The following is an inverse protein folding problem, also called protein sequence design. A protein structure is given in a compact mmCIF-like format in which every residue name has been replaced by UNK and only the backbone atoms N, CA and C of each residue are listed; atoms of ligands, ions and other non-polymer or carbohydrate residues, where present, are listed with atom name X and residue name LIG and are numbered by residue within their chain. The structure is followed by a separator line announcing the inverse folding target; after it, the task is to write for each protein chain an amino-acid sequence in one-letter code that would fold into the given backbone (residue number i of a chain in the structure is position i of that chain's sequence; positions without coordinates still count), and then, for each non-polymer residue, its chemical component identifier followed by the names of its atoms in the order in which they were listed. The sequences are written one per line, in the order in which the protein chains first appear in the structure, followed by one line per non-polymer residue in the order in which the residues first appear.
data_IF_661483216504
#
_entry.id   IF_661483216504
#
_cell.length_a   1.000
_cell.length_b   1.000
_cell.length_c   1.000
_cell.angle_alpha   90.00
_cell.angle_beta   90.00
_cell.angle_gamma   90.00
#
_symmetry.space_group_name_H-M   'P 1'
#
loop_
_entity.id
_entity.type
_entity.pdbx_description
1 polymer ?
#
# COMPACT_ATOMS: atom_id res chain seq x y z
N UNK A 1 47.70 42.46 58.98
CA UNK A 1 47.65 41.17 57.68
C UNK A 1 46.55 41.45 57.11
N UNK A 2 45.92 42.30 56.07
CA UNK A 2 44.69 42.62 55.68
C UNK A 2 44.64 42.40 54.16
N UNK A 3 44.56 41.13 54.06
CA UNK A 3 44.14 40.17 52.48
C UNK A 3 43.12 41.15 52.04
N UNK A 4 43.62 41.97 51.21
CA UNK A 4 42.22 42.63 50.09
C UNK A 4 41.94 41.24 49.16
N UNK A 5 40.31 41.87 49.10
CA UNK A 5 39.18 41.04 48.50
C UNK A 5 39.17 41.03 47.31
N UNK A 6 39.90 42.02 46.47
CA UNK A 6 40.14 41.42 45.37
C UNK A 6 40.84 40.57 44.76
N UNK A 7 41.76 39.97 45.29
CA UNK A 7 42.82 38.85 44.92
C UNK A 7 41.88 37.49 44.91
N UNK A 8 41.13 37.67 46.03
CA UNK A 8 40.22 35.71 46.43
C UNK A 8 38.89 35.78 45.10
N UNK A 9 38.87 37.24 44.58
CA UNK A 9 37.38 37.42 44.10
C UNK A 9 37.55 37.09 42.54
N UNK A 10 38.88 37.46 41.94
CA UNK A 10 39.29 36.93 40.49
C UNK A 10 39.83 35.25 40.44
N UNK A 11 40.27 34.77 41.68
CA UNK A 11 40.59 33.58 41.76
C UNK A 11 39.55 32.46 41.41
N UNK A 12 38.47 32.88 42.28
CA UNK A 12 37.33 32.45 42.50
C UNK A 12 36.29 32.50 40.96
N UNK A 13 36.27 33.59 40.15
CA UNK A 13 35.76 33.55 38.71
C UNK A 13 36.66 32.76 37.40
N UNK A 14 38.28 32.58 37.98
CA UNK A 14 39.22 31.86 37.33
C UNK A 14 38.61 30.40 37.08
N UNK A 15 38.45 29.61 39.05
CA UNK A 15 37.73 29.01 38.89
C UNK A 15 36.60 28.12 38.47
N UNK A 16 35.79 29.02 38.73
CA UNK A 16 34.11 29.18 37.77
C UNK A 16 34.65 28.96 36.27
N UNK A 17 35.12 29.63 35.45
CA UNK A 17 35.27 29.47 34.13
C UNK A 17 36.23 28.56 33.77
N UNK A 18 37.15 28.04 34.46
CA UNK A 18 37.95 26.75 33.87
C UNK A 18 36.83 25.59 34.46
N UNK A 19 36.33 25.66 35.38
CA UNK A 19 34.82 24.71 35.30
C UNK A 19 34.32 24.45 34.74
N UNK A 20 33.20 25.40 33.64
CA UNK A 20 32.75 25.83 32.84
C UNK A 20 33.62 25.38 31.36
N UNK A 21 34.60 25.70 31.30
CA UNK A 21 35.37 24.97 30.42
C UNK A 21 35.30 23.77 30.08
N UNK A 22 35.53 23.02 31.69
CA UNK A 22 35.67 21.64 31.42
C UNK A 22 34.17 21.06 31.33
N UNK A 23 33.08 21.64 31.64
CA UNK A 23 31.88 20.90 31.42
C UNK A 23 31.54 21.21 29.95
N UNK A 24 31.53 22.42 28.95
CA UNK A 24 31.76 22.83 27.62
C UNK A 24 32.52 21.43 26.95
N UNK A 25 33.58 21.29 27.34
CA UNK A 25 34.45 20.42 26.34
C UNK A 25 34.02 19.15 26.98
N UNK A 26 33.72 18.24 27.87
CA UNK A 26 33.06 16.94 28.52
C UNK A 26 31.55 17.03 27.28
N UNK A 27 30.94 17.85 27.33
CA UNK A 27 29.80 18.16 26.18
C UNK A 27 29.99 17.71 24.86
N UNK A 28 31.01 18.69 24.69
CA UNK A 28 31.69 18.26 23.33
C UNK A 28 31.99 17.14 22.84
N UNK A 29 32.45 16.63 23.73
CA UNK A 29 32.83 15.08 23.78
C UNK A 29 31.54 14.41 23.62
N UNK A 30 31.02 14.08 24.19
CA UNK A 30 29.32 13.61 24.33
C UNK A 30 28.65 13.74 23.17
N UNK A 31 28.53 15.04 22.53
CA UNK A 31 28.00 14.94 21.08
C UNK A 31 28.63 14.63 20.61
N UNK A 32 29.97 14.38 20.05
CA UNK A 32 30.75 13.75 19.04
C UNK A 32 30.82 12.48 19.42
N UNK A 33 30.27 12.08 20.77
CA UNK A 33 30.56 10.27 20.39
C UNK A 33 28.88 10.00 19.74
N UNK A 34 28.13 10.85 20.32
CA UNK A 34 26.72 10.80 19.91
C UNK A 34 26.56 10.80 18.39
N UNK A 35 26.94 11.55 17.45
CA UNK A 35 27.11 11.74 16.23
C UNK A 35 27.73 10.81 15.46
N UNK A 36 29.10 9.92 16.24
CA UNK A 36 29.70 9.05 15.68
C UNK A 36 29.03 7.42 15.55
N UNK A 37 27.70 7.41 16.99
CA UNK A 37 26.70 6.26 17.31
C UNK A 37 25.80 6.45 16.13
N UNK A 38 25.52 7.50 16.02
CA UNK A 38 24.12 7.68 14.96
C UNK A 38 24.97 7.62 13.51
N UNK A 39 26.11 8.17 13.27
CA UNK A 39 26.86 7.66 11.67
C UNK A 39 27.12 6.34 11.68
N UNK A 40 27.74 5.79 12.55
CA UNK A 40 27.69 3.93 12.68
C UNK A 40 26.34 3.04 12.60
N UNK A 41 25.45 3.51 13.13
CA UNK A 41 24.12 2.82 13.16
C UNK A 41 23.78 3.64 12.01
N UNK A 42 23.49 4.17 11.43
CA UNK A 42 22.93 4.93 9.90
C UNK A 42 24.06 3.78 8.88
N UNK A 43 25.07 3.78 8.94
CA UNK A 43 26.13 2.66 7.93
C UNK A 43 25.09 1.33 7.94
N UNK A 44 24.83 0.86 9.51
CA UNK A 44 24.55 -0.85 9.26
C UNK A 44 23.02 -0.37 8.81
N UNK A 45 22.43 0.10 8.89
CA UNK A 45 20.74 -0.19 8.19
C UNK A 45 21.05 0.43 6.60
N UNK A 46 22.17 0.93 6.48
CA UNK A 46 22.03 1.10 5.06
C UNK A 46 23.24 -0.38 4.41
N UNK A 47 23.79 -0.67 5.08
CA UNK A 47 23.92 -2.07 4.81
C UNK A 47 23.18 -3.05 4.69
N UNK A 48 22.58 -3.32 5.84
CA UNK A 48 21.12 -4.37 5.90
C UNK A 48 20.43 -4.09 4.92
N UNK A 49 19.44 -2.65 4.45
CA UNK A 49 19.38 -2.62 2.92
C UNK A 49 19.28 -3.16 1.98
N UNK A 50 21.07 -2.21 1.57
CA UNK A 50 21.46 -3.17 0.62
C UNK A 50 21.78 -4.90 0.34
N UNK A 51 22.08 -5.58 1.65
CA UNK A 51 21.86 -6.68 1.34
C UNK A 51 20.52 -7.03 1.54
N UNK A 52 19.51 -6.85 1.86
CA UNK A 52 17.73 -7.08 1.09
C UNK A 52 17.94 -6.83 -0.08
N UNK A 53 18.17 -5.33 -0.74
CA UNK A 53 17.70 -5.60 -2.32
C UNK A 53 18.77 -6.54 -2.73
N UNK A 54 19.69 -7.14 -2.20
CA UNK A 54 20.88 -8.10 -3.12
C UNK A 54 20.02 -9.18 -2.95
N UNK A 55 19.42 -9.78 -2.03
CA UNK A 55 18.77 -11.06 -1.74
C UNK A 55 17.15 -11.16 -2.89
N UNK A 56 16.84 -10.10 -2.70
CA UNK A 56 15.41 -9.90 -3.33
C UNK A 56 15.97 -10.04 -5.02
N UNK A 57 17.00 -9.25 -5.25
CA UNK A 57 17.51 -9.50 -6.61
C UNK A 57 17.68 -11.00 -7.11
N UNK A 58 18.33 -11.66 -6.21
CA UNK A 58 18.55 -13.00 -6.71
C UNK A 58 17.12 -14.16 -6.03
N UNK A 59 16.52 -13.42 -5.56
CA UNK A 59 15.10 -14.06 -5.46
C UNK A 59 14.56 -14.28 -6.98
N UNK A 60 14.13 -12.92 -7.65
CA UNK A 60 13.68 -12.47 -8.33
C UNK A 60 14.41 -13.60 -9.78
N UNK A 61 15.82 -13.53 -9.83
CA UNK A 61 16.12 -13.73 -10.55
C UNK A 61 16.52 -15.21 -10.78
N UNK A 62 16.26 -16.05 -9.43
CA UNK A 62 16.06 -17.36 -9.53
C UNK A 62 14.56 -17.86 -9.95
N UNK A 63 13.70 -16.89 -9.41
CA UNK A 63 12.02 -17.22 -10.06
C UNK A 63 12.10 -17.47 -11.83
N UNK A 64 12.57 -16.31 -12.46
CA UNK A 64 12.56 -16.04 -13.83
C UNK A 64 13.22 -17.09 -14.45
N UNK A 65 14.58 -17.59 -14.13
CA UNK A 65 15.40 -18.79 -13.92
C UNK A 65 14.41 -20.15 -14.20
N UNK A 66 13.75 -20.10 -13.53
CA UNK A 66 12.86 -21.58 -13.36
C UNK A 66 11.12 -21.45 -13.92
N UNK A 67 11.14 -20.11 -14.43
CA UNK A 67 10.05 -19.86 -15.11
C UNK A 67 10.45 -20.23 -16.89
N UNK A 68 11.58 -19.63 -16.64
CA UNK A 68 12.54 -19.97 -18.49
C UNK A 68 11.82 -21.38 -18.53
N UNK A 69 12.76 -22.06 -17.52
CA UNK A 69 13.15 -23.57 -17.50
C UNK A 69 11.63 -24.42 -17.51
N UNK A 70 10.48 -24.08 -17.13
CA UNK A 70 9.14 -24.51 -17.09
C UNK A 70 8.85 -24.08 -18.37
N UNK A 71 9.04 -23.25 -19.38
CA UNK A 71 8.79 -22.87 -20.22
C UNK A 71 9.07 -23.84 -21.54
N UNK A 72 10.90 -24.15 -21.40
CA UNK A 72 11.34 -24.74 -22.11
C UNK A 72 11.55 -26.15 -21.66
N UNK A 73 10.91 -26.79 -21.19
CA UNK A 73 10.28 -27.69 -20.73
C UNK A 73 8.96 -28.20 -21.60
N UNK A 74 8.19 -27.14 -21.34
CA UNK A 74 6.44 -27.16 -21.86
C UNK A 74 6.90 -27.76 -24.02
N UNK A 75 8.36 -26.59 -24.04
CA UNK A 75 8.42 -26.60 -25.96
C UNK A 75 8.94 -28.00 -25.97
N UNK A 76 10.14 -28.39 -25.21
CA UNK A 76 11.09 -29.93 -25.45
C UNK A 76 9.51 -30.90 -25.29
N UNK A 77 8.77 -30.90 -24.70
CA UNK A 77 7.78 -31.86 -24.97
C UNK A 77 6.44 -31.31 -26.01
N UNK A 78 6.09 -30.73 -26.32
CA UNK A 78 5.44 -30.04 -27.53
C UNK A 78 6.31 -30.53 -28.98
N UNK A 79 7.80 -30.20 -28.63
CA UNK A 79 8.28 -30.99 -29.96
C UNK A 79 8.98 -32.14 -30.03
N UNK A 80 8.76 -32.87 -28.86
CA UNK A 80 8.35 -34.45 -29.03
C UNK A 80 7.05 -35.39 -29.04
N UNK A 81 6.54 -34.60 -29.31
CA UNK A 81 4.67 -35.15 -29.71
C UNK A 81 5.11 -35.67 -30.97
N UNK A 82 5.23 -36.68 -31.52
CA UNK A 82 4.79 -37.13 -32.85
C UNK A 82 3.87 -36.23 -33.80
N UNK A 83 4.16 -35.52 -34.51
CA UNK A 83 3.34 -34.93 -35.46
C UNK A 83 2.59 -36.13 -36.54
N UNK A 84 1.95 -37.05 -36.51
CA UNK A 84 0.93 -37.36 -37.14
C UNK A 84 0.47 -36.88 -38.22
N UNK A 85 1.73 -36.33 -39.12
CA UNK A 85 0.77 -35.56 -40.70
C UNK A 85 0.60 -36.39 -41.88
N UNK A 86 -0.31 -36.70 -42.04
CA UNK A 86 -0.79 -37.53 -43.14
C UNK A 86 -0.38 -36.76 -44.23
N UNK A 87 0.43 -36.61 -45.14
CA UNK A 87 0.37 -36.89 -46.76
C UNK A 87 0.94 -35.47 -47.04
N UNK A 88 2.12 -35.51 -47.71
CA UNK A 88 2.69 -35.08 -48.49
C UNK A 88 2.17 -35.21 -49.80
N UNK A 89 2.16 -34.20 -50.61
CA UNK A 89 3.45 -34.51 -51.78
C UNK A 89 3.65 -32.63 -52.47
N UNK A 90 4.76 -32.23 -52.28
CA UNK A 90 5.62 -31.92 -53.23
C UNK A 90 5.50 -30.93 -54.22
N UNK A 91 5.66 -29.57 -54.13
CA UNK A 91 5.92 -29.07 -55.40
C UNK A 91 7.03 -27.64 -55.38
N UNK A 92 7.99 -28.37 -56.38
CA UNK A 92 9.20 -27.50 -56.07
C UNK A 92 9.01 -25.93 -56.76
N UNK A 93 9.51 -24.70 -56.38
CA UNK A 93 10.62 -23.96 -56.89
C UNK A 93 11.33 -22.86 -56.34
N UNK A 94 12.25 -22.91 -56.69
CA UNK A 94 13.61 -21.68 -56.39
C UNK A 94 12.93 -20.74 -57.21
N UNK A 95 13.57 -19.60 -56.66
CA UNK A 95 14.08 -17.76 -56.63
C UNK A 95 13.74 -16.37 -55.72
N UNK A 96 15.10 -16.92 -54.90
CA UNK A 96 15.61 -15.31 -54.95
C UNK A 96 14.49 -14.44 -55.02
N UNK A 97 15.19 -13.44 -53.62
CA UNK A 97 14.88 -12.06 -53.79
C UNK A 97 13.76 -11.44 -52.57
N UNK A 98 13.24 -10.25 -51.87
CA UNK A 98 14.22 -9.44 -51.78
C UNK A 98 12.98 -8.71 -50.89
N UNK A 99 13.33 -8.44 -49.81
CA UNK A 99 12.84 -7.35 -49.05
C UNK A 99 10.77 -6.74 -49.24
N UNK A 100 10.34 -6.52 -48.10
CA UNK A 100 9.38 -5.45 -48.00
C UNK A 100 7.70 -5.99 -48.21
N UNK A 101 7.10 -5.90 -47.19
CA UNK A 101 5.45 -5.83 -47.26
C UNK A 101 4.59 -4.59 -48.21
N UNK A 102 3.31 -4.64 -48.50
CA UNK A 102 2.37 -4.73 -47.45
C UNK A 102 1.05 -5.06 -47.94
N UNK A 103 -0.35 -5.57 -47.72
CA UNK A 103 -2.17 -5.80 -47.81
C UNK A 103 -2.21 -5.54 -49.14
N UNK A 104 -3.36 -6.33 -48.91
CA UNK A 104 -5.07 -5.76 -48.81
C UNK A 104 -5.90 -6.87 -49.42
N UNK A 105 -6.68 -6.82 -48.87
CA UNK A 105 -8.50 -7.10 -48.98
C UNK A 105 -9.17 -8.40 -49.69
N UNK A 106 -9.73 -8.61 -49.89
CA UNK A 106 -11.27 -9.07 -49.13
C UNK A 106 -12.64 -10.16 -48.82
N UNK A 107 -13.10 -9.90 -47.77
CA UNK A 107 -14.21 -10.93 -47.90
C UNK A 107 -14.75 -11.63 -48.68
N UNK A 108 -16.37 -11.97 -48.77
CA UNK A 108 -16.84 -13.26 -48.26
C UNK A 108 -17.97 -14.12 -48.49
N UNK A 109 -18.56 -14.97 -48.89
CA UNK A 109 -20.08 -15.34 -47.78
C UNK A 109 -19.98 -16.67 -47.08
N UNK A 110 -20.17 -16.77 -46.07
CA UNK A 110 -21.55 -17.68 -45.20
C UNK A 110 -22.05 -18.82 -45.42
N UNK A 111 -22.43 -19.09 -44.00
CA UNK A 111 -23.78 -19.84 -43.44
C UNK A 111 -23.50 -21.01 -44.27
N UNK A 112 -24.49 -22.26 -43.13
CA UNK A 112 -25.38 -22.37 -42.08
C UNK A 112 -25.41 -24.00 -41.48
N UNK A 113 -25.57 -24.28 -40.18
CA UNK A 113 -26.49 -25.20 -40.03
C UNK A 113 -26.20 -25.69 -37.97
N UNK A 114 -27.10 -25.48 -37.76
CA UNK A 114 -27.61 -25.55 -36.28
C UNK A 114 -28.62 -26.79 -35.92
N UNK A 115 -29.01 -27.63 -35.63
CA UNK A 115 -29.47 -27.57 -33.96
C UNK A 115 -29.11 -29.11 -33.29
N UNK A 116 -29.46 -29.33 -32.32
CA UNK A 116 -30.16 -28.55 -30.89
C UNK A 116 -29.92 -29.64 -29.59
N UNK A 117 -29.55 -29.15 -28.30
CA UNK A 117 -29.71 -29.69 -27.19
C UNK A 117 -29.44 -29.11 -25.69
N UNK A 118 -30.20 -28.31 -25.75
CA UNK A 118 -30.34 -27.56 -23.79
C UNK A 118 -30.15 -28.73 -22.87
N UNK A 119 -29.39 -28.45 -21.83
CA UNK A 119 -28.98 -26.96 -21.30
C UNK A 119 -28.33 -26.89 -20.17
N UNK A 120 -28.34 -25.54 -19.55
CA UNK A 120 -27.66 -24.63 -18.32
C UNK A 120 -26.60 -25.13 -17.39
N UNK A 121 -25.97 -24.35 -17.81
CA UNK A 121 -25.23 -22.93 -16.90
C UNK A 121 -24.77 -23.14 -15.95
N UNK A 122 -23.79 -22.49 -15.28
CA UNK A 122 -22.81 -21.64 -15.48
C UNK A 122 -21.44 -21.11 -15.11
N UNK A 123 -20.11 -21.05 -15.85
CA UNK A 123 -19.33 -20.86 -15.88
C UNK A 123 -18.97 -19.55 -15.79
N UNK A 124 -17.82 -19.12 -15.09
CA UNK A 124 -17.00 -18.03 -15.07
C UNK A 124 -15.13 -18.07 -14.89
N UNK A 125 -15.04 -18.10 -16.28
CA UNK A 125 -13.44 -17.64 -16.57
C UNK A 125 -13.46 -17.09 -18.13
N UNK A 126 -12.41 -16.11 -18.11
CA UNK A 126 -12.11 -15.99 -19.61
C UNK A 126 -12.82 -15.21 -20.21
N UNK A 127 -11.62 -13.90 -20.38
CA UNK A 127 -11.81 -12.93 -21.61
C UNK A 127 -12.47 -12.06 -22.49
N UNK A 128 -11.98 -10.85 -21.75
CA UNK A 128 -12.32 -9.26 -22.59
C UNK A 128 -11.63 -9.54 -23.83
N UNK A 129 -12.92 -9.29 -25.00
CA UNK A 129 -12.47 -8.89 -26.47
C UNK A 129 -13.76 -9.33 -27.09
N UNK A 130 -14.72 -8.37 -27.45
CA UNK A 130 -14.40 -7.07 -28.78
C UNK A 130 -15.61 -6.22 -28.62
N UNK A 131 -15.64 -5.22 -29.43
CA UNK A 131 -16.83 -4.44 -29.79
C UNK A 131 -17.67 -3.49 -29.57
N UNK A 132 -17.56 -2.33 -29.02
CA UNK A 132 -18.00 -1.11 -29.70
C UNK A 132 -17.04 0.07 -30.11
N UNK A 133 -16.70 0.27 -31.37
CA UNK A 133 -16.13 1.70 -31.81
C UNK A 133 -16.71 1.88 -33.12
N UNK A 134 -17.74 2.63 -33.07
CA UNK A 134 -18.13 3.47 -34.15
C UNK A 134 -17.57 4.99 -33.67
N UNK A 135 -16.47 5.16 -34.63
CA UNK A 135 -15.82 6.75 -34.77
C UNK A 135 -15.18 6.46 -36.11
N UNK A 136 -16.10 7.26 -37.52
CA UNK A 136 -15.50 8.07 -38.34
C UNK A 136 -15.17 9.29 -38.01
N UNK A 137 -13.96 9.86 -38.01
CA UNK A 137 -13.95 11.00 -38.66
C UNK A 137 -12.60 11.54 -38.71
N UNK A 138 -12.32 12.09 -40.23
CA UNK A 138 -10.64 12.10 -40.03
C UNK A 138 -10.41 13.68 -39.95
N UNK A 139 -9.12 14.06 -40.14
CA UNK A 139 -8.07 15.29 -41.07
C UNK A 139 -8.29 16.56 -39.83
N UNK A 140 -7.29 17.40 -39.48
CA UNK A 140 -6.52 17.41 -40.89
C UNK A 140 -4.70 17.36 -39.82
N UNK A 141 -4.14 17.37 -40.88
CA UNK A 141 -2.67 17.40 -40.50
C UNK A 141 -2.15 18.51 -39.62
N UNK A 142 -1.41 19.33 -39.00
CA UNK A 142 0.14 18.66 -39.47
C UNK A 142 1.42 18.15 -38.47
N UNK A 143 2.43 17.90 -38.31
CA UNK A 143 3.91 17.35 -38.15
C UNK A 143 4.12 18.75 -37.50
N UNK A 144 4.91 18.00 -35.51
CA UNK A 144 6.39 17.85 -35.39
C UNK A 144 6.23 18.33 -33.73
N UNK A 145 7.12 17.37 -33.38
CA UNK A 145 7.40 16.87 -31.80
C UNK A 145 8.30 18.32 -31.39
N UNK A 146 8.81 18.37 -30.05
CA UNK A 146 8.30 18.26 -28.79
C UNK A 146 8.82 19.99 -27.94
N UNK A 147 7.80 20.25 -27.10
CA UNK A 147 8.83 20.94 -26.22
C UNK A 147 7.55 21.62 -25.05
N UNK A 148 7.81 21.44 -23.53
CA UNK A 148 7.60 22.11 -22.41
C UNK A 148 7.19 23.65 -22.43
N UNK A 149 6.31 24.28 -21.84
CA UNK A 149 5.93 25.64 -21.77
C UNK A 149 6.82 26.35 -20.72
N UNK A 150 7.46 27.13 -20.86
CA UNK A 150 7.87 28.24 -19.55
C UNK A 150 6.85 28.90 -19.60
N UNK A 151 6.49 29.21 -18.58
CA UNK A 151 5.71 30.86 -18.38
C UNK A 151 6.46 31.81 -18.69
N UNK A 152 6.18 33.15 -18.91
CA UNK A 152 6.59 34.18 -19.16
C UNK A 152 5.75 35.24 -18.09
N UNK A 153 6.32 35.38 -17.18
CA UNK A 153 6.42 36.60 -16.73
C UNK A 153 6.24 38.31 -17.56
N UNK A 154 5.21 38.80 -16.80
CA UNK A 154 5.01 40.26 -17.52
C UNK A 154 6.50 41.14 -16.52
N UNK A 155 6.85 42.49 -16.87
CA UNK A 155 6.79 43.83 -16.46
C UNK A 155 7.84 44.42 -17.20
N UNK A 156 7.44 45.55 -17.68
CA UNK A 156 8.62 46.76 -17.60
C UNK A 156 9.62 46.86 -18.07
N UNK A 157 10.20 47.10 -19.14
CA UNK A 157 10.93 48.43 -19.64
C UNK A 157 10.51 48.94 -21.35
N UNK A 158 10.25 49.48 -21.23
CA UNK A 158 10.25 50.94 -22.47
C UNK A 158 11.39 51.78 -22.16
N UNK A 159 12.15 51.37 -22.39
CA UNK A 159 13.03 52.46 -22.80
C UNK A 159 14.25 52.58 -24.08
N UNK A 160 14.35 53.12 -24.88
CA UNK A 160 14.91 53.78 -25.17
C UNK A 160 16.49 52.94 -26.16
N UNK A 161 15.93 52.11 -27.49
CA UNK A 161 17.11 51.77 -28.36
C UNK A 161 16.23 51.95 -30.02
N UNK A 162 16.46 53.29 -30.18
CA UNK A 162 16.46 53.74 -31.90
C UNK A 162 18.27 54.01 -31.90
N UNK A 163 19.07 53.87 -32.36
CA UNK A 163 20.21 54.16 -32.89
C UNK A 163 21.19 54.23 -32.30
N UNK A 164 22.54 53.26 -32.41
CA UNK A 164 23.78 53.41 -32.07
C UNK A 164 24.63 52.09 -33.65
N UNK A 165 24.67 52.55 -34.43
CA UNK A 165 25.54 51.62 -35.58
C UNK A 165 26.84 50.73 -35.25
N UNK A 166 27.20 49.89 -35.79
CA UNK A 166 28.66 49.49 -35.86
C UNK A 166 29.15 48.69 -34.47
N UNK A 167 28.96 47.99 -33.33
CA UNK A 167 29.03 47.11 -33.04
C UNK A 167 29.66 45.78 -33.34
N UNK A 168 29.98 45.03 -33.75
CA UNK A 168 30.71 43.63 -33.83
C UNK A 168 29.55 42.57 -32.95
N UNK A 169 29.24 41.35 -33.96
CA UNK A 169 28.46 40.46 -33.60
C UNK A 169 29.39 39.56 -32.82
N UNK A 170 29.59 40.02 -31.30
CA UNK A 170 30.65 38.73 -30.72
C UNK A 170 29.18 37.88 -29.73
N UNK A 171 29.15 36.69 -29.93
CA UNK A 171 28.01 35.88 -29.41
C UNK A 171 26.57 36.34 -29.18
N UNK A 172 25.82 36.40 -30.13
CA UNK A 172 23.96 36.35 -29.21
C UNK A 172 24.38 34.70 -29.16
N UNK A 173 23.98 34.37 -27.65
CA UNK A 173 23.96 32.98 -26.97
C UNK A 173 22.79 32.17 -27.27
N UNK A 174 22.62 31.55 -28.22
CA UNK A 174 21.75 30.43 -28.55
C UNK A 174 21.96 29.33 -27.95
N UNK A 175 20.59 29.26 -26.90
CA UNK A 175 21.15 27.97 -25.94
C UNK A 175 20.97 26.42 -26.42
N UNK A 176 21.25 25.72 -26.36
CA UNK A 176 21.56 24.59 -26.91
C UNK A 176 20.02 23.86 -27.39
N UNK A 177 19.99 23.15 -28.07
CA UNK A 177 18.38 22.56 -27.96
C UNK A 177 18.08 22.00 -26.74
N UNK A 178 16.47 22.44 -26.47
CA UNK A 178 15.97 21.94 -24.77
C UNK A 178 16.09 22.68 -24.13
N UNK A 179 17.41 23.63 -24.33
CA UNK A 179 17.65 24.94 -23.26
C UNK A 179 16.37 25.76 -23.39
N UNK A 180 16.41 26.99 -22.70
CA UNK A 180 15.73 28.07 -22.90
C UNK A 180 16.11 28.98 -21.74
N UNK A 181 16.46 30.12 -21.53
CA UNK A 181 16.63 31.20 -21.35
C UNK A 181 15.54 31.27 -20.46
N UNK A 182 15.77 31.25 -18.57
CA UNK A 182 15.13 31.20 -17.56
C UNK A 182 15.78 33.06 -17.33
N UNK A 183 14.61 33.82 -16.52
CA UNK A 183 15.10 34.86 -15.74
C UNK A 183 14.91 34.94 -14.33
N UNK A 184 15.89 35.81 -13.93
CA UNK A 184 16.56 35.37 -12.44
C UNK A 184 14.95 34.60 -11.62
N UNK A 185 13.77 35.58 -11.39
CA UNK A 185 12.98 35.75 -11.09
C UNK A 185 12.08 34.43 -11.18
N UNK A 186 11.78 34.06 -12.39
CA UNK A 186 11.39 33.06 -13.18
C UNK A 186 12.42 31.51 -12.50
N UNK A 187 13.23 31.67 -12.00
CA UNK A 187 14.43 30.30 -12.05
C UNK A 187 14.45 30.14 -10.37
N UNK A 188 13.83 31.66 -9.53
CA UNK A 188 13.75 31.48 -8.27
C UNK A 188 12.82 30.84 -7.79
N UNK A 189 11.54 31.29 -8.61
CA UNK A 189 9.81 30.97 -8.73
C UNK A 189 9.93 29.67 -8.92
N UNK A 190 10.52 28.88 -9.61
CA UNK A 190 10.85 27.52 -9.96
C UNK A 190 11.83 26.36 -8.90
N UNK A 191 12.70 27.04 -8.60
CA UNK A 191 13.40 26.46 -7.25
C UNK A 191 12.61 26.48 -6.11
N UNK A 192 11.96 27.62 -6.07
CA UNK A 192 10.96 27.75 -4.73
C UNK A 192 9.97 26.37 -4.85
N UNK A 193 9.01 26.17 -5.97
CA UNK A 193 8.70 24.91 -6.25
C UNK A 193 9.06 23.91 -6.01
N UNK A 194 10.07 23.51 -6.45
CA UNK A 194 11.08 22.26 -6.57
C UNK A 194 11.49 22.18 -5.20
N UNK A 195 11.54 23.08 -4.10
CA UNK A 195 11.87 22.64 -2.88
C UNK A 195 10.56 22.57 -2.22
N UNK A 196 9.15 22.67 -2.10
CA UNK A 196 7.86 22.30 -2.26
C UNK A 196 7.72 21.61 -2.29
N UNK A 197 7.63 21.08 -3.41
CA UNK A 197 7.51 19.39 -3.83
C UNK A 197 8.33 18.46 -3.08
N UNK A 198 9.54 18.98 -2.73
CA UNK A 198 10.82 18.13 -2.51
C UNK A 198 10.03 17.93 -1.00
N UNK A 199 10.01 18.90 -0.09
CA UNK A 199 9.70 18.65 0.92
C UNK A 199 8.54 17.79 0.89
N UNK A 200 7.33 17.99 0.23
CA UNK A 200 6.21 17.46 0.01
C UNK A 200 6.21 15.77 -0.16
N UNK A 201 7.41 15.64 -1.34
CA UNK A 201 7.68 14.45 -1.22
C UNK A 201 7.89 13.37 -0.03
N UNK A 202 9.52 14.68 0.81
CA UNK A 202 9.61 13.74 2.10
C UNK A 202 8.76 14.04 2.58
N UNK A 203 7.82 14.43 3.06
CA UNK A 203 6.34 14.33 4.28
C UNK A 203 5.89 13.19 3.73
N UNK A 204 5.08 12.90 2.53
CA UNK A 204 4.83 11.53 2.17
C UNK A 204 5.36 10.49 2.22
N UNK A 205 6.97 10.47 2.34
CA UNK A 205 7.53 9.45 2.51
C UNK A 205 7.81 8.86 4.36
N UNK A 206 7.55 10.33 5.02
CA UNK A 206 7.64 9.78 6.17
C UNK A 206 6.29 8.93 6.65
N UNK A 207 5.13 9.41 6.21
CA UNK A 207 3.70 9.18 6.22
C UNK A 207 3.75 7.61 5.87
N UNK A 208 4.37 7.17 4.33
CA UNK A 208 4.51 5.96 4.07
C UNK A 208 4.97 5.24 5.30
N UNK A 209 6.74 5.43 5.00
CA UNK A 209 7.03 4.79 6.18
C UNK A 209 6.54 4.65 7.96
N UNK A 210 5.53 5.66 8.24
CA UNK A 210 4.69 5.50 9.44
C UNK A 210 3.92 4.30 9.45
N UNK A 211 2.95 4.40 7.90
CA UNK A 211 1.75 3.23 7.84
C UNK A 211 2.10 1.95 7.59
N UNK A 212 3.63 1.97 7.27
CA UNK A 212 4.78 0.83 7.12
C UNK A 212 4.53 -0.38 8.31
N UNK A 213 5.22 0.48 9.15
CA UNK A 213 5.55 0.43 11.03
C UNK A 213 4.46 -0.02 11.64
N UNK A 214 3.12 0.72 11.28
CA UNK A 214 2.15 0.43 12.18
C UNK A 214 1.50 -0.59 11.51
N UNK A 215 1.73 -1.19 10.04
CA UNK A 215 1.06 -2.28 9.76
C UNK A 215 1.75 -3.58 10.32
N UNK A 216 3.13 -3.82 10.09
CA UNK A 216 4.31 -4.50 10.70
C UNK A 216 3.81 -4.54 12.45
N UNK A 217 3.62 -3.75 13.20
CA UNK A 217 3.29 -3.94 14.17
C UNK A 217 1.91 -4.65 14.28
N UNK A 218 0.84 -4.48 13.80
CA UNK A 218 -0.52 -5.18 14.02
C UNK A 218 -0.51 -6.52 13.09
N UNK A 219 0.14 -6.36 12.23
CA UNK A 219 0.35 -7.92 11.44
C UNK A 219 1.56 -9.21 12.77
N UNK A 220 2.65 -8.06 13.31
CA UNK A 220 3.24 -8.88 14.42
C UNK A 220 1.97 -8.89 15.41
N UNK A 221 1.55 -8.20 16.03
CA UNK A 221 0.20 -8.70 17.04
C UNK A 221 -0.94 -9.89 16.84
N UNK A 222 -1.35 -9.55 15.68
CA UNK A 222 -2.50 -10.10 15.19
C UNK A 222 -1.83 -11.57 15.12
N UNK A 223 -0.37 -11.75 14.68
CA UNK A 223 0.18 -13.24 14.54
C UNK A 223 0.60 -13.96 15.75
N UNK A 224 0.82 -13.21 16.94
CA UNK A 224 1.03 -13.68 18.62
C UNK A 224 -0.19 -13.98 18.91
N UNK A 225 -1.56 -13.62 18.37
CA UNK A 225 -2.68 -13.53 19.16
C UNK A 225 -3.01 -14.83 18.54
N UNK A 226 -2.67 -15.64 17.29
CA UNK A 226 -3.11 -16.07 16.18
C UNK A 226 -2.20 -17.52 16.88
N UNK A 227 -1.34 -17.87 17.37
CA UNK A 227 -0.26 -18.37 17.69
C UNK A 227 -0.69 -18.82 19.16
N UNK A 228 -1.01 -18.26 20.02
CA UNK A 228 -1.75 -18.32 21.35
C UNK A 228 -3.35 -18.89 21.85
N UNK A 229 -3.92 -18.60 20.60
CA UNK A 229 -4.99 -19.49 20.35
C UNK A 229 -4.81 -20.72 19.82
N UNK A 230 -4.19 -20.66 18.59
CA UNK A 230 -3.71 -22.13 18.10
C UNK A 230 -2.97 -22.94 19.30
N UNK A 231 -2.15 -22.36 20.45
CA UNK A 231 -1.66 -23.11 21.18
C UNK A 231 -2.45 -23.70 22.28
N UNK A 232 -3.57 -22.89 22.35
CA UNK A 232 -4.64 -23.13 23.53
C UNK A 232 -5.42 -24.35 22.73
N UNK A 233 -5.77 -24.19 21.61
CA UNK A 233 -6.37 -25.06 20.09
C UNK A 233 -5.90 -26.27 21.04
N UNK A 234 -5.06 -26.34 20.25
CA UNK A 234 -3.70 -27.78 20.74
C UNK A 234 -3.87 -28.41 22.10
N UNK A 235 -3.84 -27.60 23.01
CA UNK A 235 -4.05 -27.93 24.56
C UNK A 235 -5.09 -29.29 24.56
N UNK A 236 -6.37 -28.05 24.70
CA UNK A 236 -7.59 -28.27 24.69
C UNK A 236 -8.00 -29.65 23.78
N UNK A 237 -7.49 -29.87 22.54
CA UNK A 237 -7.65 -31.24 21.65
C UNK A 237 -6.48 -32.31 22.49
N UNK A 238 -5.46 -31.94 22.56
CA UNK A 238 -4.80 -33.27 23.57
C UNK A 238 -5.98 -33.64 25.32
N UNK A 239 -6.01 -32.80 25.84
CA UNK A 239 -6.76 -32.77 26.86
C UNK A 239 -8.54 -33.92 26.37
N UNK A 240 -8.82 -33.77 25.31
CA UNK A 240 -10.28 -34.16 24.74
C UNK A 240 -9.27 -35.62 24.73
N UNK A 241 -8.74 -35.80 23.96
CA UNK A 241 -8.07 -37.21 23.57
C UNK A 241 -7.74 -37.84 24.81
N UNK A 242 -7.09 -37.30 25.67
CA UNK A 242 -7.07 -37.80 27.09
C UNK A 242 -8.31 -38.47 27.76
N UNK A 243 -9.13 -37.12 27.60
CA UNK A 243 -10.16 -37.58 28.66
C UNK A 243 -11.26 -39.29 27.98
N UNK A 244 -11.08 -38.88 26.32
CA UNK A 244 -11.50 -39.97 25.52
C UNK A 244 -11.14 -41.28 25.71
N UNK A 245 -9.40 -41.32 25.92
CA UNK A 245 -8.89 -42.21 26.26
C UNK A 245 -9.35 -43.02 27.62
N UNK A 246 -9.16 -42.11 28.62
CA UNK A 246 -9.67 -42.20 30.16
C UNK A 246 -11.09 -42.94 29.70
N UNK A 247 -11.93 -41.96 29.51
CA UNK A 247 -13.44 -42.90 29.16
C UNK A 247 -13.34 -44.52 28.72
N UNK A 248 -12.81 -44.38 27.76
CA UNK A 248 -12.38 -45.97 27.43
C UNK A 248 -11.88 -46.95 27.94
N UNK A 249 -11.01 -46.31 28.71
CA UNK A 249 -10.53 -47.55 30.23
C UNK A 249 -11.49 -47.50 31.14
N UNK A 250 -11.69 -46.56 31.41
CA UNK A 250 -12.99 -46.86 32.58
C UNK A 250 -13.93 -47.75 32.15
N UNK A 251 -14.98 -47.30 31.34
CA UNK A 251 -15.32 -48.46 30.64
C UNK A 251 -15.30 -49.86 30.36
N UNK A 252 -14.17 -50.03 29.61
CA UNK A 252 -13.09 -51.62 30.04
C UNK A 252 -13.38 -52.03 31.03
N UNK A 253 -13.17 -51.10 32.28
CA UNK A 253 -13.16 -52.03 33.79
C UNK A 253 -13.89 -51.78 34.14
N UNK A 254 -15.46 -51.10 34.02
CA UNK A 254 -16.45 -51.81 34.43
C UNK A 254 -16.93 -52.89 33.82
N UNK A 255 -17.24 -52.62 32.03
CA UNK A 255 -17.34 -54.17 31.90
C UNK A 255 -16.32 -55.35 32.32
N UNK A 256 -15.29 -55.41 33.23
CA UNK A 256 -14.65 -56.54 33.28
C UNK A 256 -15.11 -56.90 34.89
N UNK A 257 -15.34 -55.80 35.60
CA UNK A 257 -16.10 -55.95 36.69
C UNK A 257 -17.42 -56.54 36.75
N UNK A 258 -17.77 -56.37 35.65
CA UNK A 258 -19.53 -56.80 35.65
C UNK A 258 -19.84 -58.32 35.31
N UNK A 259 -18.46 -58.21 34.40
CA UNK A 259 -18.19 -60.44 33.77
C UNK A 259 -17.70 -61.11 34.97
N UNK A 260 -17.19 -60.02 35.72
CA UNK A 260 -16.62 -60.66 36.95
C UNK A 260 -17.60 -61.53 37.95
N UNK A 261 -18.85 -60.29 38.59
CA UNK A 261 -19.72 -60.41 38.80
C UNK A 261 -20.46 -61.37 38.63
N UNK A 262 -20.93 -61.28 37.15
CA UNK A 262 -21.80 -61.95 36.31
C UNK A 262 -21.31 -63.57 36.60
N UNK A 263 -19.96 -64.09 36.88
CA UNK A 263 -19.41 -65.29 37.14
C UNK A 263 -19.46 -65.74 38.05
N UNK A 264 -19.16 -64.88 39.35
CA UNK A 264 -19.14 -64.90 40.85
C UNK A 264 -20.67 -65.55 41.11
N UNK A 265 -21.77 -64.64 41.00
CA UNK A 265 -23.20 -64.84 40.95
C UNK A 265 -23.77 -66.36 40.44
N UNK A 266 -22.96 -66.75 39.24
CA UNK A 266 -23.60 -67.93 38.85
C UNK A 266 -23.07 -68.97 39.48
N UNK A 267 -21.42 -68.52 39.65
CA UNK A 267 -20.49 -70.31 40.84
C UNK A 267 -21.41 -70.03 41.88
N UNK A 268 -21.82 -68.96 42.73
CA UNK A 268 -22.94 -68.77 43.78
C UNK A 268 -24.22 -69.47 43.72
N UNK A 269 -24.71 -69.28 42.66
CA UNK A 269 -25.92 -69.82 42.38
C UNK A 269 -25.86 -71.51 41.79
N UNK A 270 -24.66 -71.56 41.74
CA UNK A 270 -24.46 -73.01 41.25
C UNK A 270 -24.23 -73.91 43.05
N UNK A 271 -23.50 -73.20 43.80
CA UNK A 271 -23.21 -73.79 45.54
C UNK A 271 -24.18 -73.88 46.25
N UNK A 272 -25.37 -72.66 46.05
CA UNK A 272 -26.15 -72.90 47.24
C UNK A 272 -27.35 -73.97 46.26
N UNK A 273 -27.13 -74.08 44.57
CA UNK A 273 -28.39 -75.52 44.12
C UNK A 273 -27.57 -77.02 44.70
N UNK A 274 -26.09 -76.89 44.83
CA UNK A 274 -26.00 -78.03 45.73
C UNK A 274 -26.19 -78.01 47.31
N UNK A 275 -26.07 -76.59 48.03
CA UNK A 275 -26.47 -77.01 49.47
C UNK A 275 -27.61 -77.10 49.77
N UNK A 276 -28.51 -76.44 48.91
CA UNK A 276 -29.86 -76.71 48.90
C UNK A 276 -30.28 -77.87 48.79
N UNK A 277 -29.44 -79.22 48.01
CA UNK A 277 -29.81 -80.33 48.06
C UNK A 277 -29.26 -81.36 48.85
N UNK A 278 -28.62 -80.67 50.41
CA UNK A 278 -27.49 -81.19 51.32
C UNK A 278 -28.52 -80.66 52.59
N UNK A 279 -29.69 -80.92 52.19
CA UNK A 279 -30.31 -79.98 54.37
C UNK A 279 -30.86 -81.26 54.54
N UNK A 280 -30.38 -82.43 55.79
CA UNK A 280 -30.88 -83.65 55.97
C UNK A 280 -29.36 -83.00 57.78
N UNK A 281 -30.25 -82.73 58.46
CA UNK A 281 -29.95 -82.74 60.05
C UNK A 281 -29.30 -82.12 60.52
N UNK A 282 -29.88 -80.78 61.59
CA UNK A 282 -29.38 -81.30 62.94
C UNK A 282 -30.25 -79.84 63.34
N UNK A 283 -30.79 -80.10 64.92
CA UNK A 283 -31.50 -79.44 66.02
C UNK A 283 -30.63 -78.37 66.55
N UNK A 284 -31.26 -77.38 66.96
CA UNK A 284 -31.48 -76.64 67.61
C UNK A 284 -30.47 -77.49 69.43
N UNK A 285 -30.17 -76.35 70.67
CA UNK A 285 -30.33 -74.49 70.81
C UNK A 285 -29.13 -74.18 71.85
N UNK A 286 -28.89 -72.93 71.11
CA UNK A 286 -28.69 -71.88 72.91
C UNK A 286 -27.94 -72.60 73.80
N UNK A 287 -26.64 -72.32 73.74
CA UNK A 287 -25.85 -72.11 75.32
C UNK A 287 -25.01 -71.06 75.08
N UNK A 288 -24.74 -69.72 75.28
CA UNK A 288 -23.93 -68.73 74.91
C UNK A 288 -23.95 -67.41 75.26
N UNK A 289 -24.91 -66.92 76.36
CA UNK A 289 -25.29 -65.70 76.69
C UNK A 289 -24.25 -64.37 77.31
N UNK A 290 -22.90 -65.13 78.13
CA UNK A 290 -21.74 -64.66 78.63
C UNK A 290 -20.96 -64.10 78.44
N UNK A 291 -20.27 -64.44 77.12
CA UNK A 291 -19.16 -64.53 76.09
C UNK A 291 -19.46 -63.57 75.13
N UNK A 292 -20.75 -63.84 74.63
CA UNK A 292 -21.29 -62.88 73.62
C UNK A 292 -21.49 -61.64 73.53
N UNK A 293 -21.41 -61.24 75.23
CA UNK A 293 -22.11 -59.72 75.30
C UNK A 293 -20.34 -58.89 75.47
N UNK A 294 -19.35 -59.41 75.56
CA UNK A 294 -17.94 -58.87 75.61
C UNK A 294 -17.62 -58.59 74.43
N UNK A 295 -17.94 -59.71 73.81
CA UNK A 295 -17.37 -60.16 71.95
C UNK A 295 -18.43 -59.09 70.91
N UNK A 296 -19.61 -58.68 71.40
CA UNK A 296 -20.42 -57.55 70.86
C UNK A 296 -20.03 -56.67 71.18
N UNK A 297 -19.65 -56.49 72.20
CA UNK A 297 -19.14 -55.06 73.06
C UNK A 297 -17.84 -54.54 72.05
N UNK A 298 -16.73 -55.01 71.89
CA UNK A 298 -15.61 -55.22 71.12
C UNK A 298 -16.28 -55.16 69.62
N UNK A 299 -16.93 -55.48 68.89
CA UNK A 299 -17.56 -55.45 67.78
C UNK A 299 -18.46 -54.17 67.30
N UNK A 300 -19.30 -53.63 68.14
CA UNK A 300 -19.69 -52.37 68.23
C UNK A 300 -18.57 -51.27 68.39
N UNK A 301 -17.61 -51.39 69.47
CA UNK A 301 -16.18 -50.52 69.34
C UNK A 301 -15.63 -50.47 68.36
N UNK A 302 -15.27 -51.80 67.44
CA UNK A 302 -14.73 -51.86 65.96
C UNK A 302 -15.57 -51.46 65.39
N UNK A 303 -17.01 -51.49 64.90
CA UNK A 303 -17.71 -50.44 63.97
C UNK A 303 -17.58 -48.91 64.50
N UNK A 304 -17.66 -48.69 65.62
CA UNK A 304 -17.30 -47.43 66.01
C UNK A 304 -16.08 -46.81 65.59
N UNK A 305 -15.38 -47.50 65.86
CA UNK A 305 -13.58 -47.18 65.16
C UNK A 305 -13.77 -46.78 63.82
N UNK A 306 -14.18 -47.92 62.69
CA UNK A 306 -14.30 -48.16 61.44
C UNK A 306 -15.04 -46.46 61.03
N UNK A 307 -16.04 -46.14 61.71
CA UNK A 307 -17.02 -45.40 61.11
C UNK A 307 -16.35 -43.99 61.40
N UNK A 308 -15.65 -43.90 62.92
CA UNK A 308 -14.69 -42.56 63.36
C UNK A 308 -14.02 -42.54 62.32
N UNK A 309 -13.00 -43.62 61.44
CA UNK A 309 -12.39 -43.47 60.12
C UNK A 309 -12.50 -43.01 59.09
N UNK A 310 -13.98 -43.48 58.83
CA UNK A 310 -14.45 -42.99 57.44
C UNK A 310 -15.24 -41.50 57.58
N UNK A 311 -15.82 -40.97 59.12
CA UNK A 311 -15.84 -39.71 59.14
C UNK A 311 -14.82 -39.01 58.70
N UNK A 312 -13.39 -39.38 59.40
CA UNK A 312 -12.56 -38.28 59.31
C UNK A 312 -11.77 -38.65 57.69
N UNK A 313 -11.99 -39.49 57.12
CA UNK A 313 -11.32 -39.55 55.52
C UNK A 313 -12.69 -38.78 54.90
N UNK A 314 -14.05 -38.18 55.01
CA UNK A 314 -14.99 -37.72 54.53
C UNK A 314 -14.33 -36.00 54.67
N UNK A 315 -14.24 -36.08 55.90
CA UNK A 315 -13.66 -34.68 56.44
C UNK A 315 -12.37 -34.20 55.35
N UNK A 316 -11.21 -34.99 55.48
CA UNK A 316 -10.22 -34.70 54.89
C UNK A 316 -10.64 -34.70 53.41
N UNK A 317 -11.51 -35.19 52.79
CA UNK A 317 -11.80 -35.49 51.27
C UNK A 317 -12.46 -33.88 51.21
N UNK A 318 -13.63 -33.49 51.79
CA UNK A 318 -14.31 -32.44 51.91
C UNK A 318 -13.33 -31.07 52.28
N UNK A 319 -12.09 -31.31 52.71
CA UNK A 319 -11.39 -30.10 53.21
C UNK A 319 -10.18 -29.97 52.26
N UNK A 320 -9.96 -31.52 51.49
CA UNK A 320 -9.07 -30.98 50.02
C UNK A 320 -10.04 -30.32 48.95
N UNK A 321 -11.45 -30.77 48.80
CA UNK A 321 -12.34 -30.54 47.81
C UNK A 321 -12.49 -28.65 48.04
N UNK A 322 -12.63 -28.02 49.03
CA UNK A 322 -12.68 -26.92 49.79
C UNK A 322 -11.60 -26.22 48.87
N UNK A 323 -10.04 -26.34 49.60
CA UNK A 323 -8.69 -26.11 48.75
C UNK A 323 -8.90 -26.03 47.13
N UNK A 324 -9.09 -27.04 46.37
CA UNK A 324 -9.82 -27.15 44.94
C UNK A 324 -10.91 -25.59 45.07
N UNK A 325 -11.84 -25.94 45.26
CA UNK A 325 -12.83 -25.00 44.90
C UNK A 325 -12.48 -23.43 45.47
N UNK A 326 -11.18 -23.30 46.20
CA UNK A 326 -10.74 -21.60 46.30
C UNK A 326 -9.91 -21.25 45.28
N UNK A 327 -8.85 -22.54 45.00
CA UNK A 327 -7.78 -22.33 43.62
C UNK A 327 -9.04 -22.12 42.37
N UNK A 328 -10.10 -22.95 42.11
CA UNK A 328 -10.96 -22.77 40.83
C UNK A 328 -11.59 -21.29 40.87
N UNK A 329 -11.75 -21.12 42.60
CA UNK A 329 -12.58 -19.55 42.76
C UNK A 329 -11.70 -18.25 42.10
N UNK A 330 -10.37 -18.69 42.65
CA UNK A 330 -9.49 -17.48 41.97
C UNK A 330 -9.02 -17.80 40.34
N UNK A 331 -8.76 -18.46 39.82
CA UNK A 331 -8.86 -18.48 38.61
C UNK A 331 -9.86 -18.10 37.74
N UNK A 332 -11.19 -18.39 38.30
CA UNK A 332 -12.54 -18.26 37.86
C UNK A 332 -12.31 -16.73 37.88
N UNK A 333 -11.99 -15.73 38.66
CA UNK A 333 -11.95 -14.43 39.04
C UNK A 333 -10.85 -13.55 38.20
N UNK A 334 -9.32 -14.49 38.05
CA UNK A 334 -8.70 -13.69 37.26
C UNK A 334 -8.96 -13.54 35.66
N UNK A 335 -9.50 -14.81 35.35
CA UNK A 335 -10.47 -15.05 33.73
C UNK A 335 -11.69 -13.79 33.59
N UNK A 336 -12.22 -13.60 34.31
CA UNK A 336 -13.13 -12.76 34.69
C UNK A 336 -12.29 -11.35 34.55
N UNK A 337 -11.42 -11.17 34.82
CA UNK A 337 -10.92 -9.77 35.06
C UNK A 337 -9.90 -9.13 33.76
N UNK A 338 -9.66 -10.71 33.45
CA UNK A 338 -8.91 -10.60 31.83
C UNK A 338 -9.84 -10.34 30.76
N UNK A 339 -11.10 -11.09 30.77
CA UNK A 339 -12.15 -10.69 30.04
C UNK A 339 -12.67 -8.93 30.26
N UNK A 340 -12.95 -8.57 31.24
CA UNK A 340 -13.18 -6.98 31.61
C UNK A 340 -12.13 -6.11 30.84
N UNK A 341 -11.07 -6.70 31.00
CA UNK A 341 -10.12 -5.74 30.46
C UNK A 341 -9.47 -5.38 28.82
N UNK A 342 -9.81 -7.28 28.50
CA UNK A 342 -9.82 -7.65 26.92
C UNK A 342 -11.19 -6.71 26.31
N UNK A 343 -12.91 -6.58 27.05
CA UNK A 343 -13.61 -5.92 26.56
C UNK A 343 -13.61 -4.51 26.77
N UNK A 344 -12.85 -3.93 27.88
CA UNK A 344 -12.85 -2.50 27.89
C UNK A 344 -11.32 -1.95 26.99
N UNK A 345 -10.50 -2.63 26.38
CA UNK A 345 -9.58 -2.52 25.02
C UNK A 345 -10.25 -2.84 24.12
N UNK A 346 -11.22 -3.22 23.88
CA UNK A 346 -12.09 -3.65 22.70
C UNK A 346 -12.68 -2.66 22.32
N UNK A 347 -13.59 -1.90 23.75
CA UNK A 347 -14.07 -0.43 23.15
C UNK A 347 -13.27 0.78 23.37
N UNK A 348 -11.77 0.60 23.71
CA UNK A 348 -10.83 2.07 23.28
C UNK A 348 -11.12 2.02 21.93
N UNK A 349 -10.69 0.60 21.46
CA UNK A 349 -10.20 0.22 19.82
C UNK A 349 -11.41 0.81 19.09
N UNK A 350 -13.13 0.67 18.93
CA UNK A 350 -13.85 1.01 18.78
C UNK A 350 -14.32 2.58 18.36
N UNK A 351 -13.98 2.85 19.97
CA UNK A 351 -13.80 4.67 19.50
C UNK A 351 -12.43 5.29 19.01
N UNK A 352 -11.97 4.82 18.77
CA UNK A 352 -10.42 5.02 18.06
C UNK A 352 -10.60 5.05 16.53
N UNK A 353 -11.43 3.56 15.91
CA UNK A 353 -11.99 3.66 14.76
C UNK A 353 -13.02 4.30 14.46
N UNK A 354 -13.65 4.83 15.27
CA UNK A 354 -14.53 5.40 14.93
C UNK A 354 -14.15 7.68 14.92
N UNK A 355 -13.37 7.93 15.40
CA UNK A 355 -12.79 8.79 15.48
C UNK A 355 -11.67 9.02 14.10
N UNK A 356 -11.51 8.21 13.89
CA UNK A 356 -10.30 7.91 12.43
C UNK A 356 -11.44 8.10 11.58
N UNK A 357 -12.44 7.34 11.08
CA UNK A 357 -13.35 7.27 10.62
C UNK A 357 -14.29 8.61 10.05
N UNK A 358 -14.29 9.56 11.26
CA UNK A 358 -15.11 10.97 11.53
C UNK A 358 -13.29 11.77 10.73
N UNK A 359 -12.66 11.69 11.25
CA UNK A 359 -11.16 12.46 10.69
C UNK A 359 -11.34 11.84 8.95
N UNK A 360 -11.27 10.85 8.44
CA UNK A 360 -11.38 10.56 7.25
C UNK A 360 -12.76 11.28 6.43
N UNK A 361 -14.06 11.33 7.15
CA UNK A 361 -14.71 12.15 6.51
C UNK A 361 -14.61 13.62 6.57
N UNK A 362 -13.80 14.22 7.03
CA UNK A 362 -13.54 15.79 7.17
C UNK A 362 -12.48 15.47 6.08
N UNK A 363 -11.13 14.75 6.14
CA UNK A 363 -10.27 14.93 5.22
C UNK A 363 -11.15 14.95 3.69
N UNK A 364 -11.66 13.61 3.66
CA UNK A 364 -12.56 13.82 1.73
C UNK A 364 -13.71 15.17 1.50
N UNK A 365 -14.43 15.47 2.66
CA UNK A 365 -14.94 16.39 2.33
C UNK A 365 -14.02 17.98 2.04
N UNK A 366 -13.00 17.96 2.52
CA UNK A 366 -12.04 19.04 2.50
C UNK A 366 -11.52 19.08 1.39
N UNK A 367 -11.12 17.98 0.77
CA UNK A 367 -10.48 17.42 -0.43
C UNK A 367 -11.57 17.48 -2.26
N UNK A 368 -12.56 17.31 -1.72
CA UNK A 368 -13.89 17.62 -2.50
C UNK A 368 -14.13 19.22 -2.49
N UNK A 369 -13.73 19.80 -1.48
CA UNK A 369 -13.92 21.35 -1.84
C UNK A 369 -12.65 22.15 -2.40
N UNK A 370 -11.67 21.59 -1.74
CA UNK A 370 -10.26 21.92 -2.55
C UNK A 370 -10.04 21.69 -4.16
N UNK A 371 -10.56 20.50 -4.76
CA UNK A 371 -10.67 20.10 -6.29
C UNK A 371 -12.08 21.02 -6.48
N UNK A 372 -12.99 21.42 -6.08
CA UNK A 372 -14.15 22.29 -6.83
C UNK A 372 -13.22 24.01 -6.50
N UNK A 373 -12.64 24.30 -6.13
CA UNK A 373 -11.80 25.66 -5.98
C UNK A 373 -10.83 25.75 -6.91
N UNK A 374 -10.01 24.47 -6.87
CA UNK A 374 -9.14 23.97 -8.19
C UNK A 374 -10.11 24.15 -9.39
N UNK A 375 -10.64 23.69 -9.89
CA UNK A 375 -11.58 24.10 -10.98
C UNK A 375 -11.98 25.45 -10.90
N UNK A 376 -12.79 25.93 -10.35
CA UNK A 376 -12.84 27.63 -10.59
C UNK A 376 -11.71 28.10 -10.76
N UNK A 377 -10.80 27.54 -10.41
CA UNK A 377 -9.05 28.87 -10.43
C UNK A 377 -8.98 28.39 -11.42
N UNK A 378 -8.88 27.30 -11.94
CA UNK A 378 -8.40 26.37 -13.36
C UNK A 378 -9.28 27.77 -14.13
N UNK A 379 -11.08 27.74 -14.36
CA UNK A 379 -11.50 27.93 -15.77
C UNK A 379 -11.22 29.29 -15.59
N UNK A 380 -10.87 30.41 -14.38
CA UNK A 380 -10.66 31.55 -14.41
C UNK A 380 -9.34 32.03 -14.79
N UNK A 381 -8.64 31.38 -14.48
CA UNK A 381 -7.22 31.85 -15.80
C UNK A 381 -7.48 31.06 -17.33
N UNK A 382 -8.26 30.31 -17.61
CA UNK A 382 -8.10 30.11 -19.38
C UNK A 382 -8.95 30.99 -19.54
N UNK A 383 -10.20 32.05 -18.60
CA UNK A 383 -10.80 33.40 -19.27
C UNK A 383 -10.15 34.45 -19.05
N UNK A 384 -8.77 34.49 -18.21
CA UNK A 384 -7.82 35.75 -18.28
C UNK A 384 -6.84 35.60 -19.49
N UNK A 385 -6.35 34.18 -19.96
CA UNK A 385 -5.42 33.89 -21.15
C UNK A 385 -6.44 34.65 -22.30
N UNK A 386 -8.03 33.97 -22.01
CA UNK A 386 -8.66 34.31 -23.76
C UNK A 386 -8.89 36.10 -23.94
N UNK A 387 -8.63 36.26 -22.45
CA UNK A 387 -8.89 38.10 -22.65
C UNK A 387 -7.15 38.46 -23.07
N UNK A 388 -6.25 38.35 -22.68
CA UNK A 388 -4.76 38.36 -23.02
C UNK A 388 -4.68 38.22 -24.59
N UNK A 389 -5.37 37.29 -25.11
CA UNK A 389 -5.28 36.64 -26.63
C UNK A 389 -6.27 37.45 -27.49
N UNK A 390 -7.30 38.35 -26.73
CA UNK A 390 -8.13 39.32 -27.27
C UNK A 390 -6.79 40.59 -27.68
N UNK A 391 -6.76 41.09 -26.26
CA UNK A 391 -5.95 42.08 -25.96
C UNK A 391 -5.07 42.62 -27.35
N UNK A 392 -4.03 41.10 -27.10
CA UNK A 392 -3.01 40.90 -28.15
C UNK A 392 -3.19 41.29 -29.62
N UNK A 393 -4.59 40.48 -29.84
CA UNK A 393 -4.82 40.96 -31.23
C UNK A 393 -5.27 42.20 -31.75
N UNK A 394 -6.19 42.88 -30.78
CA UNK A 394 -6.17 44.08 -30.79
C UNK A 394 -4.95 44.91 -30.46
N UNK A 395 -4.08 44.79 -29.88
CA UNK A 395 -2.65 45.79 -30.29
C UNK A 395 -2.26 45.32 -31.66
N UNK A 396 -2.26 44.34 -32.29
CA UNK A 396 -1.35 44.09 -33.48
C UNK A 396 -2.96 44.66 -34.72
N UNK A 397 -3.53 44.60 -34.55
CA UNK A 397 -4.21 45.38 -35.63
C UNK A 397 -4.26 46.94 -35.27
N UNK A 398 -4.20 47.60 -33.90
CA UNK A 398 -3.73 48.69 -34.00
C UNK A 398 -2.44 49.25 -34.16
N UNK A 399 -1.09 48.35 -34.39
CA UNK A 399 0.52 48.64 -34.69
C UNK A 399 -0.05 48.75 -36.51
N UNK A 400 -0.60 47.59 -36.98
CA UNK A 400 -0.53 47.33 -38.17
C UNK A 400 -1.40 48.40 -39.30
N UNK A 401 -2.52 49.08 -38.38
CA UNK A 401 -3.21 50.34 -39.17
C UNK A 401 -2.09 51.71 -38.97
N UNK A 402 -1.20 51.46 -37.69
CA UNK A 402 -0.23 52.29 -37.18
C UNK A 402 0.81 52.37 -38.64
N UNK A 403 1.52 51.44 -39.34
CA UNK A 403 2.45 50.87 -40.48
C UNK A 403 1.79 51.56 -41.47
N UNK A 404 0.74 50.95 -41.71
CA UNK A 404 -0.05 51.58 -43.07
C UNK A 404 -0.23 53.23 -42.95
N UNK A 405 -0.74 53.68 -42.04
CA UNK A 405 -1.14 55.01 -42.12
C UNK A 405 0.39 56.00 -42.21
N UNK A 406 1.68 55.48 -41.29
CA UNK A 406 3.44 55.88 -41.86
C UNK A 406 3.37 55.86 -43.17
N UNK A 407 3.07 54.50 -43.88
CA UNK A 407 3.59 53.90 -45.24
C UNK A 407 3.06 54.94 -46.39
N UNK A 408 1.36 54.76 -45.89
CA UNK A 408 0.61 55.94 -47.30
C UNK A 408 1.48 57.52 -46.62
N UNK A 409 1.30 57.64 -45.57
CA UNK A 409 2.46 59.48 -45.02
C UNK A 409 3.36 59.75 -46.04
N UNK A 410 4.35 58.80 -46.26
CA UNK A 410 5.63 58.59 -46.69
C UNK A 410 5.70 58.55 -48.23
N UNK A 411 4.78 57.88 -48.69
CA UNK A 411 4.03 57.68 -49.84
C UNK A 411 3.67 58.70 -50.11
N UNK A 412 2.53 59.18 -50.00
CA UNK A 412 1.95 60.71 -50.26
C UNK A 412 3.36 61.95 -50.23
N UNK A 413 4.38 61.59 -49.64
CA UNK A 413 5.32 62.67 -49.03
C UNK A 413 6.29 62.82 -50.33
N UNK A 414 6.06 61.67 -51.06
CA UNK A 414 7.39 61.33 -52.13
C UNK A 414 6.44 61.63 -53.61
N UNK A 415 5.26 61.36 -53.70
CA UNK A 415 4.09 61.73 -54.82
C UNK A 415 4.31 62.92 -54.75
N UNK A 416 3.85 63.75 -54.09
CA UNK A 416 4.15 64.90 -53.65
C UNK A 416 5.65 66.03 -54.18
N UNK A 417 6.61 65.44 -53.83
CA UNK A 417 8.07 66.04 -53.72
C UNK A 417 8.22 65.68 -55.40
N UNK A 418 7.81 64.10 -55.65
CA UNK A 418 7.92 63.98 -57.54
C UNK A 418 6.92 65.13 -58.03
N UNK A 419 5.59 65.45 -57.75
CA UNK A 419 4.68 66.31 -58.71
C UNK A 419 5.60 67.79 -58.25
N UNK A 420 6.13 68.16 -57.33
CA UNK A 420 6.76 69.54 -57.22
C UNK A 420 8.15 69.29 -57.99
N UNK A 421 8.85 68.58 -58.72
CA UNK A 421 9.83 68.11 -59.37
C UNK A 421 9.41 68.43 -60.43
N UNK A 422 8.23 68.36 -60.90
CA UNK A 422 7.97 67.58 -62.56
C UNK A 422 7.84 69.42 -63.57
N UNK A 423 8.43 68.80 -64.62
CA UNK A 423 8.31 70.31 -65.54
C UNK A 423 7.26 70.83 -66.51
N UNK A 424 6.36 69.40 -66.67
CA UNK A 424 5.13 69.76 -67.85
C UNK A 424 3.87 69.17 -66.71
N UNK A 425 2.93 69.23 -67.01
CA UNK A 425 1.27 69.16 -66.83
C UNK A 425 0.94 67.39 -66.95
N UNK A 426 1.30 66.85 -68.37
CA UNK A 426 1.36 65.70 -68.53
C UNK A 426 2.22 64.66 -67.78
N UNK A 427 3.47 65.49 -67.22
CA UNK A 427 3.88 64.10 -65.82
C UNK A 427 3.13 64.46 -64.58
N UNK A 428 2.39 65.24 -64.16
CA UNK A 428 1.99 65.18 -63.29
C UNK A 428 0.86 64.15 -62.76
N UNK A 429 0.18 64.12 -64.11
CA UNK A 429 -1.04 63.54 -64.53
C UNK A 429 -0.77 62.08 -64.48
N UNK A 430 0.48 61.57 -65.22
CA UNK A 430 1.17 60.19 -65.03
C UNK A 430 1.60 60.01 -63.65
N UNK A 431 1.99 60.76 -62.61
CA UNK A 431 2.57 60.37 -61.60
C UNK A 431 0.90 60.02 -60.45
N UNK A 432 -0.06 60.75 -61.12
CA UNK A 432 -1.35 60.53 -60.26
C UNK A 432 -1.93 59.32 -60.46
N UNK A 433 -1.74 59.02 -61.72
CA UNK A 433 -2.75 57.78 -62.43
C UNK A 433 -1.51 56.67 -62.13
N UNK A 434 -0.46 56.69 -61.70
CA UNK A 434 0.31 55.30 -61.38
C UNK A 434 0.00 54.58 -60.16
N UNK A 435 -1.14 55.30 -59.79
CA UNK A 435 -1.98 54.71 -58.06
C UNK A 435 -2.96 54.36 -58.84
N UNK A 436 -3.64 53.88 -59.68
CA UNK A 436 -4.71 53.80 -60.36
C UNK A 436 -4.69 52.79 -61.08
N UNK A 437 -3.46 52.39 -61.80
CA UNK A 437 -3.61 51.09 -62.91
C UNK A 437 -3.39 49.55 -62.31
N UNK A 438 -3.28 49.49 -61.45
CA UNK A 438 -3.01 48.02 -60.85
C UNK A 438 -3.96 46.79 -59.56
N UNK A 439 -5.00 47.60 -59.79
CA UNK A 439 -6.11 46.72 -58.84
C UNK A 439 -7.26 46.54 -59.28
N UNK A 440 -7.45 46.27 -60.75
CA UNK A 440 -8.33 45.44 -61.45
C UNK A 440 -7.96 44.03 -61.63
N UNK A 441 -8.15 43.04 -60.44
CA UNK A 441 -8.53 41.68 -60.44
C UNK A 441 -9.84 40.97 -60.32
N UNK A 442 -10.42 40.24 -60.96
CA UNK A 442 -11.78 39.62 -61.50
C UNK A 442 -12.09 38.95 -60.06
N UNK A 443 -13.21 38.70 -59.86
CA UNK A 443 -14.07 38.01 -58.81
C UNK A 443 -13.57 36.31 -59.03
N UNK A 444 -13.31 36.00 -57.80
CA UNK A 444 -12.73 34.54 -57.83
C UNK A 444 -14.15 34.10 -56.69
N UNK A 445 -15.45 33.42 -56.68
CA UNK A 445 -16.20 32.65 -56.22
C UNK A 445 -15.41 31.79 -55.03
N UNK A 446 -16.32 32.26 -53.81
CA UNK A 446 -16.08 31.24 -52.71
C UNK A 446 -16.47 29.67 -53.24
N UNK A 447 -16.34 28.66 -52.14
CA UNK A 447 -17.12 28.17 -51.30
C UNK A 447 -16.78 28.23 -50.55
#
# INVERSE_FOLDING_TARGET
FSISPSTTRKGKKAFYLQAQLADCRAQVEHWQGVATICELSKQEELAELQKQCDQEIQSLQEALRETAAQYEARIAVLQSQPVECFGLPSFINSLTEDESAPSTHSHPPELEAVPEGEGAALTTEGYFSLRNCDSASLSSFSLDTPSLPRKHHAQDDTDSLVSTGTLVPEAIYLPPAGHRLVTHSDWDALNAQLSELRGEVSRLQAEKEELERELDTQSNHTHKQVSTLQSQVQASESLLQDLQKSFSQSQNAVQSRLAELSLSQRKMCNELSRLKGEEVEEDVPDTGSSFSAALHGAHCEERLRIEIVNLREQLDTRTEENVQFSSLKTETEKIHAQREQLQAELLACRTELEALRVALSHVQSTNKTLSSEKATLNQQCLELRSQVISMRSQVDTSQAVQRDFVELSQSLQVKLELIRQAESLEQVKEILEEGHGEDSSPPVDTP
#
